data_IF_235763293060
#
_entry.id   IF_235763293060
#
_cell.length_a   1.000
_cell.length_b   1.000
_cell.length_c   1.000
_cell.angle_alpha   90.00
_cell.angle_beta   90.00
_cell.angle_gamma   90.00
#
_symmetry.space_group_name_H-M   'P 1'
#
loop_
_entity.id
_entity.type
_entity.pdbx_description
1 polymer ?
#
# COMPACT_ATOMS: atom_id res chain seq x y z
N UNK A 1 -13.66 -11.55 -34.19
CA UNK A 1 -12.71 -9.77 -34.15
C UNK A 1 -11.45 -10.17 -33.52
N UNK A 2 -10.48 -9.27 -34.07
CA UNK A 2 -9.15 -9.42 -33.59
C UNK A 2 -8.81 -8.12 -32.99
N UNK A 3 -7.95 -8.07 -32.08
CA UNK A 3 -7.77 -6.57 -31.32
C UNK A 3 -5.92 -6.58 -30.78
N UNK A 4 -5.25 -5.70 -31.30
CA UNK A 4 -4.23 -5.31 -30.63
C UNK A 4 -3.86 -3.97 -30.39
N UNK A 5 -3.41 -4.18 -29.05
CA UNK A 5 -3.12 -2.12 -28.87
C UNK A 5 -1.76 -2.37 -27.48
N UNK A 6 -1.12 -1.44 -28.24
CA UNK A 6 0.34 -1.12 -28.02
C UNK A 6 -0.25 0.39 -26.78
N UNK A 7 0.09 -0.14 -25.66
CA UNK A 7 0.02 1.49 -24.79
C UNK A 7 1.60 1.30 -23.56
N UNK A 8 1.67 3.01 -23.91
CA UNK A 8 2.99 3.24 -23.08
C UNK A 8 2.38 4.51 -22.25
N UNK A 9 2.49 4.62 -20.76
CA UNK A 9 1.98 5.38 -19.82
C UNK A 9 3.59 6.16 -19.03
N UNK A 10 3.46 7.20 -19.32
CA UNK A 10 4.00 8.09 -17.88
C UNK A 10 3.21 8.38 -17.11
N UNK A 11 3.94 8.25 -15.70
CA UNK A 11 2.74 8.85 -14.60
C UNK A 11 4.20 9.50 -13.85
N UNK A 12 3.81 10.86 -13.56
CA UNK A 12 4.52 11.50 -12.53
C UNK A 12 3.93 11.75 -11.07
N UNK A 13 4.09 11.04 -9.81
CA UNK A 13 3.72 11.62 -8.66
C UNK A 13 4.43 11.98 -8.14
N UNK A 14 4.34 13.72 -7.30
CA UNK A 14 4.25 14.69 -6.17
C UNK A 14 3.60 14.45 -5.25
N UNK A 15 4.21 14.79 -4.36
CA UNK A 15 4.13 14.95 -2.73
C UNK A 15 4.47 15.43 -1.97
N UNK A 16 3.88 17.17 -1.45
CA UNK A 16 4.85 17.88 -1.00
C UNK A 16 4.74 17.72 1.02
N UNK A 17 4.13 16.52 1.16
CA UNK A 17 4.12 16.50 2.46
C UNK A 17 5.36 16.24 3.56
N UNK A 18 4.80 17.38 4.34
CA UNK A 18 5.69 17.76 5.30
C UNK A 18 5.11 17.45 6.97
N UNK A 19 5.37 16.46 7.55
CA UNK A 19 5.13 16.38 8.74
C UNK A 19 5.44 17.73 10.24
N UNK A 20 4.68 18.38 10.36
CA UNK A 20 5.03 19.18 11.35
C UNK A 20 5.97 20.70 10.46
N UNK A 21 5.81 20.68 9.35
CA UNK A 21 6.14 21.90 8.16
C UNK A 21 6.26 22.41 8.69
N UNK A 22 5.48 23.78 9.46
CA UNK A 22 6.07 24.71 10.08
C UNK A 22 6.12 25.11 11.79
N UNK A 23 6.73 23.83 11.98
CA UNK A 23 6.70 23.37 13.56
C UNK A 23 5.37 22.96 14.29
N UNK A 24 5.44 22.54 15.62
CA UNK A 24 4.39 21.98 16.16
C UNK A 24 5.50 22.66 17.53
N UNK A 25 4.18 23.14 18.42
CA UNK A 25 4.87 23.48 19.75
C UNK A 25 4.02 22.86 21.33
N UNK A 26 4.32 22.39 22.22
CA UNK A 26 3.61 21.77 23.25
C UNK A 26 4.30 22.40 24.66
N UNK A 27 3.18 23.21 25.38
CA UNK A 27 3.53 23.72 26.21
C UNK A 27 2.99 23.35 27.51
N UNK A 28 3.69 23.20 28.86
CA UNK A 28 2.47 23.06 30.19
C UNK A 28 1.26 23.42 30.19
N UNK A 29 1.64 24.97 30.63
CA UNK A 29 0.51 25.76 30.43
C UNK A 29 0.65 26.74 29.60
N UNK A 30 -0.81 27.37 29.56
CA UNK A 30 -1.11 29.08 28.70
C UNK A 30 -0.10 29.50 29.17
N UNK A 31 0.57 29.52 30.61
CA UNK A 31 1.23 31.22 31.21
C UNK A 31 2.81 30.53 30.33
N UNK A 32 3.34 29.69 30.46
CA UNK A 32 4.39 29.00 30.26
C UNK A 32 4.26 29.40 28.01
N UNK A 33 3.27 30.00 27.62
CA UNK A 33 3.47 30.00 26.30
C UNK A 33 4.15 31.73 26.38
N UNK A 34 2.83 32.16 27.15
CA UNK A 34 2.98 34.27 27.26
C UNK A 34 3.89 34.14 27.95
N UNK A 35 4.90 33.58 28.94
CA UNK A 35 5.83 34.18 29.14
C UNK A 35 7.52 33.64 28.18
N UNK A 36 6.82 33.22 27.25
CA UNK A 36 7.95 32.51 26.47
C UNK A 36 8.75 31.43 26.85
N UNK A 37 8.59 30.82 27.53
CA UNK A 37 9.48 29.45 28.05
C UNK A 37 9.20 28.84 26.97
N UNK A 38 10.61 27.74 27.44
CA UNK A 38 11.11 26.67 26.31
C UNK A 38 9.67 25.57 26.18
N UNK A 39 9.51 24.91 25.16
CA UNK A 39 8.33 23.96 24.78
C UNK A 39 8.69 22.80 25.72
N UNK A 40 7.18 21.92 26.09
CA UNK A 40 7.59 20.92 26.58
C UNK A 40 7.88 19.46 25.57
N UNK A 41 8.02 19.68 24.44
CA UNK A 41 7.54 19.31 23.04
C UNK A 41 8.12 20.40 21.94
N UNK A 42 8.75 19.68 21.04
CA UNK A 42 9.08 20.66 19.97
C UNK A 42 8.61 19.60 18.63
N UNK A 43 8.49 19.95 17.48
CA UNK A 43 8.71 19.37 16.16
C UNK A 43 8.43 19.85 14.81
N UNK A 44 9.96 19.99 13.86
CA UNK A 44 9.50 20.22 13.05
C UNK A 44 10.28 19.93 11.71
N UNK A 45 9.67 19.24 10.26
CA UNK A 45 10.03 19.12 9.21
C UNK A 45 10.89 20.34 8.37
N UNK A 46 11.72 20.25 7.82
CA UNK A 46 12.32 21.37 7.12
C UNK A 46 12.92 20.53 5.74
N UNK A 47 12.88 21.80 4.58
CA UNK A 47 13.91 20.90 3.48
C UNK A 47 15.12 21.42 3.56
N UNK A 48 15.62 20.72 2.55
CA UNK A 48 17.38 20.67 2.57
C UNK A 48 18.12 21.81 1.85
N UNK A 49 17.23 22.10 0.65
CA UNK A 49 17.49 23.65 0.33
C UNK A 49 17.94 24.33 1.08
N UNK A 50 18.74 25.77 0.39
CA UNK A 50 19.48 26.19 1.29
C UNK A 50 18.17 27.59 1.58
N UNK A 51 17.24 27.75 0.63
CA UNK A 51 16.33 28.46 0.56
C UNK A 51 14.80 28.17 1.46
N UNK A 52 15.37 26.98 2.16
CA UNK A 52 14.09 26.35 2.83
C UNK A 52 12.84 26.13 1.75
N UNK A 53 12.78 26.66 0.49
CA UNK A 53 12.20 26.22 -0.35
C UNK A 53 11.44 25.20 0.21
N UNK A 54 10.00 24.65 -0.01
CA UNK A 54 8.92 23.43 0.40
C UNK A 54 9.56 22.30 -1.00
N UNK A 55 10.31 20.97 0.23
CA UNK A 55 10.61 19.68 -0.86
C UNK A 55 9.80 18.99 -1.49
N UNK A 56 9.24 19.02 -2.58
CA UNK A 56 8.55 18.30 -3.32
C UNK A 56 9.14 16.54 -3.57
N UNK A 57 8.92 15.49 -2.83
CA UNK A 57 9.16 14.77 -3.06
C UNK A 57 8.49 13.88 -4.66
N UNK A 58 9.25 13.74 -5.69
CA UNK A 58 8.82 12.96 -6.93
C UNK A 58 9.27 11.60 -7.09
N UNK A 59 8.32 11.12 -7.36
CA UNK A 59 8.31 9.90 -8.19
C UNK A 59 8.01 9.34 -9.92
N UNK A 60 8.54 9.45 -10.49
CA UNK A 60 8.34 8.66 -12.00
C UNK A 60 8.17 7.36 -12.40
N UNK A 61 7.09 6.79 -13.09
CA UNK A 61 6.96 5.46 -13.84
C UNK A 61 6.89 5.64 -14.88
N UNK A 62 7.61 4.76 -15.70
CA UNK A 62 6.54 4.23 -17.08
C UNK A 62 6.44 2.94 -16.88
N UNK A 63 5.44 2.81 -18.02
CA UNK A 63 4.87 1.45 -17.91
C UNK A 63 4.57 1.16 -19.81
N UNK A 64 5.36 0.07 -19.80
CA UNK A 64 4.98 -0.56 -21.43
C UNK A 64 4.04 -1.55 -21.19
N UNK A 65 2.87 -1.84 -22.27
CA UNK A 65 2.15 -2.29 -21.95
C UNK A 65 1.58 -3.10 -24.02
N UNK A 66 1.84 -3.89 -23.99
CA UNK A 66 1.07 -4.57 -25.30
C UNK A 66 0.18 -5.97 -24.84
N UNK A 67 -1.03 -5.56 -25.78
CA UNK A 67 -2.50 -6.26 -25.52
C UNK A 67 -2.83 -6.64 -26.61
N UNK A 68 -3.17 -8.50 -26.84
CA UNK A 68 -3.94 -8.86 -27.75
C UNK A 68 -4.77 -9.67 -27.32
N UNK A 69 -5.93 -9.73 -27.96
CA UNK A 69 -7.40 -10.42 -27.83
C UNK A 69 -8.37 -10.84 -29.02
N UNK A 70 -8.22 -12.26 -29.28
CA UNK A 70 -9.54 -12.24 -29.93
C UNK A 70 -10.96 -12.67 -29.34
N UNK A 71 -11.88 -12.25 -30.13
CA UNK A 71 -13.24 -12.76 -29.88
C UNK A 71 -13.35 -13.59 -31.03
N UNK A 72 -14.17 -14.44 -30.82
CA UNK A 72 -14.88 -15.84 -31.75
C UNK A 72 -16.35 -16.14 -31.57
N UNK A 73 -16.47 -16.31 -32.96
CA UNK A 73 -18.25 -17.05 -32.61
C UNK A 73 -17.87 -18.21 -33.01
N UNK A 74 -17.52 -18.90 -32.47
CA UNK A 74 -17.44 -20.56 -32.55
C UNK A 74 -18.90 -21.14 -33.04
N UNK A 75 -20.01 -20.93 -32.46
CA UNK A 75 -21.51 -21.04 -33.42
C UNK A 75 -22.00 -19.33 -32.90
N UNK A 76 -23.54 -19.86 -33.64
CA UNK A 76 -23.85 -19.14 -33.55
C UNK A 76 -24.32 -18.11 -31.90
N UNK A 77 -24.67 -19.61 -31.01
CA UNK A 77 -25.02 -19.42 -29.73
C UNK A 77 -23.66 -19.43 -28.94
N UNK A 78 -22.39 -19.52 -29.47
CA UNK A 78 -21.29 -19.77 -28.71
C UNK A 78 -19.81 -18.69 -28.81
N UNK A 79 -19.81 -17.77 -27.77
CA UNK A 79 -19.14 -16.82 -28.04
C UNK A 79 -17.84 -16.97 -27.26
N UNK A 80 -16.68 -17.30 -27.83
CA UNK A 80 -14.93 -17.27 -26.96
C UNK A 80 -14.22 -15.95 -26.75
N UNK A 81 -13.92 -15.42 -25.96
CA UNK A 81 -12.94 -14.55 -25.92
C UNK A 81 -11.44 -15.38 -25.32
N UNK A 82 -10.45 -14.66 -26.34
CA UNK A 82 -8.87 -15.33 -24.98
C UNK A 82 -7.91 -13.84 -25.51
N UNK A 83 -7.46 -13.56 -24.40
CA UNK A 83 -6.19 -12.41 -24.51
C UNK A 83 -5.40 -12.95 -23.47
N UNK A 84 -4.23 -11.81 -24.04
CA UNK A 84 -2.73 -12.23 -23.18
C UNK A 84 -2.14 -9.97 -23.27
N UNK A 85 -2.01 -10.24 -22.37
CA UNK A 85 -1.76 -8.90 -22.15
C UNK A 85 0.07 -8.78 -21.11
N UNK A 86 0.80 -8.41 -22.19
CA UNK A 86 2.58 -8.21 -21.38
C UNK A 86 2.24 -6.72 -20.69
N UNK A 87 2.77 -6.68 -19.65
CA UNK A 87 2.81 -5.42 -19.03
C UNK A 87 4.68 -5.37 -18.21
N UNK A 88 4.93 -4.13 -18.40
CA UNK A 88 6.77 -3.89 -18.18
C UNK A 88 6.81 -2.84 -17.34
N UNK A 89 6.64 -2.40 -16.22
CA UNK A 89 6.71 -1.00 -15.26
C UNK A 89 8.24 -0.62 -14.99
N UNK A 90 8.65 0.37 -15.63
CA UNK A 90 9.95 0.93 -15.15
C UNK A 90 9.99 2.08 -14.34
N UNK A 91 10.93 2.24 -13.47
CA UNK A 91 11.14 3.06 -12.07
C UNK A 91 12.94 3.23 -12.97
N UNK A 92 12.58 5.19 -13.16
CA UNK A 92 13.82 6.53 -13.07
C UNK A 92 14.60 5.79 -11.81
N UNK A 93 16.01 5.88 -11.76
CA UNK A 93 16.94 5.79 -11.11
C UNK A 93 16.51 6.59 -9.62
N UNK A 94 16.74 6.46 -8.82
CA UNK A 94 16.80 7.55 -7.52
C UNK A 94 17.74 7.53 -6.65
N UNK A 95 18.94 7.60 -7.43
CA UNK A 95 20.25 7.77 -7.24
C UNK A 95 20.57 9.29 -6.05
N UNK A 96 19.53 10.15 -6.39
CA UNK A 96 19.93 11.54 -5.83
C UNK A 96 19.44 11.28 -4.86
N UNK A 97 18.42 10.46 -4.28
CA UNK A 97 17.78 9.87 -3.04
C UNK A 97 18.33 9.07 -2.08
N UNK A 98 19.94 8.62 -2.69
CA UNK A 98 20.55 8.01 -1.82
C UNK A 98 21.41 8.88 -0.56
N UNK A 99 20.82 8.05 0.25
CA UNK A 99 21.22 8.01 1.82
C UNK A 99 22.54 7.31 2.72
N UNK A 100 23.60 7.75 2.32
CA UNK A 100 24.95 7.33 2.86
C UNK A 100 24.96 6.46 4.25
N UNK A 101 24.46 7.50 5.08
CA UNK A 101 24.44 7.35 6.69
C UNK A 101 23.45 5.68 6.74
N UNK A 102 22.56 6.04 6.45
CA UNK A 102 21.63 4.68 6.45
C UNK A 102 21.82 4.05 5.84
N UNK A 103 22.10 3.63 4.41
CA UNK A 103 23.45 2.68 3.47
C UNK A 103 24.67 1.84 4.49
N UNK A 104 25.10 2.18 5.37
CA UNK A 104 25.84 1.54 6.49
C UNK A 104 25.44 0.79 7.40
N UNK A 105 24.28 1.45 7.58
CA UNK A 105 23.33 0.45 9.05
C UNK A 105 22.73 -0.85 8.82
N UNK A 106 23.37 -1.51 10.16
CA UNK A 106 23.01 -3.20 9.72
C UNK A 106 21.66 -3.57 10.13
N UNK A 107 21.06 -4.22 9.38
CA UNK A 107 19.78 -4.78 10.23
C UNK A 107 19.78 -6.29 10.25
N UNK A 108 21.17 -6.96 10.96
CA UNK A 108 21.32 -8.53 11.16
C UNK A 108 22.07 -8.92 10.24
N UNK A 109 23.28 -8.42 9.54
CA UNK A 109 23.98 -8.60 8.30
C UNK A 109 23.20 -8.46 7.17
N UNK A 110 21.99 -7.23 6.94
CA UNK A 110 21.80 -7.02 6.08
C UNK A 110 21.69 -5.12 6.11
N UNK A 111 21.55 -4.67 4.97
CA UNK A 111 21.71 -3.12 4.68
C UNK A 111 20.71 -2.96 3.99
N UNK A 112 20.30 -1.89 3.72
CA UNK A 112 19.01 -1.45 2.60
C UNK A 112 19.71 -0.25 2.31
N UNK A 113 19.27 0.38 1.47
CA UNK A 113 19.30 1.91 0.78
C UNK A 113 18.21 2.67 -0.08
N UNK A 114 18.32 3.85 -0.30
CA UNK A 114 16.93 4.69 0.07
C UNK A 114 17.17 4.77 -1.45
N UNK A 115 17.91 4.84 -2.40
CA UNK A 115 17.98 4.70 -4.04
C UNK A 115 17.61 3.58 -4.22
N UNK A 116 16.79 2.48 -3.72
CA UNK A 116 16.11 0.76 -4.31
C UNK A 116 15.15 1.42 -5.24
N UNK A 117 14.90 0.87 -6.55
CA UNK A 117 14.11 0.82 -7.31
C UNK A 117 13.86 -0.54 -7.61
N UNK A 118 12.05 -0.81 -8.23
CA UNK A 118 11.86 -2.38 -8.25
C UNK A 118 12.49 -2.65 -9.90
N UNK A 119 13.21 -3.69 -9.85
CA UNK A 119 13.81 -4.06 -11.41
C UNK A 119 12.72 -4.04 -12.44
N UNK A 120 12.80 -3.49 -13.92
CA UNK A 120 11.83 -3.68 -14.92
C UNK A 120 11.61 -5.48 -14.92
N UNK A 121 10.27 -5.84 -14.36
CA UNK A 121 9.82 -7.22 -14.97
C UNK A 121 8.62 -7.11 -15.74
N UNK A 122 8.59 -8.28 -16.54
CA UNK A 122 7.30 -8.28 -17.39
C UNK A 122 6.31 -9.04 -16.88
N UNK A 123 5.42 -8.50 -16.68
CA UNK A 123 3.94 -9.39 -16.25
C UNK A 123 3.26 -9.90 -17.20
N UNK A 124 2.49 -11.42 -17.14
CA UNK A 124 2.11 -11.63 -18.18
C UNK A 124 0.61 -12.21 -17.90
N UNK A 125 -0.32 -11.42 -18.39
CA UNK A 125 -1.84 -11.70 -18.11
C UNK A 125 -2.71 -12.40 -19.40
N UNK A 126 -2.96 -13.51 -19.26
CA UNK A 126 -3.71 -14.27 -20.02
C UNK A 126 -5.17 -14.32 -19.45
N UNK A 127 -6.36 -14.23 -20.44
CA UNK A 127 -7.23 -13.72 -20.04
C UNK A 127 -8.39 -14.64 -21.06
N UNK A 128 -9.19 -15.67 -20.35
CA UNK A 128 -10.28 -16.66 -21.08
C UNK A 128 -11.94 -15.94 -20.93
N UNK A 129 -12.99 -15.73 -21.76
CA UNK A 129 -13.95 -15.72 -21.76
C UNK A 129 -15.07 -15.80 -22.31
N UNK A 130 -16.35 -16.38 -21.99
CA UNK A 130 -17.26 -17.16 -22.80
C UNK A 130 -18.50 -16.60 -22.90
N UNK A 131 -19.46 -16.83 -23.72
CA UNK A 131 -20.90 -16.68 -23.48
C UNK A 131 -21.85 -17.90 -24.17
N UNK A 132 -22.30 -18.85 -23.65
CA UNK A 132 -23.08 -19.81 -24.52
C UNK A 132 -24.37 -19.83 -24.09
N UNK A 133 -24.83 -19.15 -24.95
CA UNK A 133 -26.67 -19.09 -25.07
C UNK A 133 -26.78 -20.70 -25.57
N UNK A 134 -27.59 -22.05 -23.84
CA UNK A 134 -27.49 -23.41 -24.89
C UNK A 134 -28.64 -23.63 -25.51
N UNK A 135 -29.63 -22.90 -25.52
CA UNK A 135 -30.93 -23.04 -25.94
C UNK A 135 -31.11 -21.98 -27.96
N UNK A 136 -30.41 -21.26 -27.76
CA UNK A 136 -30.42 -20.06 -28.99
C UNK A 136 -31.25 -18.89 -28.61
N UNK A 137 -32.27 -18.98 -27.63
CA UNK A 137 -33.51 -18.04 -27.08
C UNK A 137 -33.17 -17.64 -26.11
N UNK A 138 -31.71 -16.89 -25.63
CA UNK A 138 -31.44 -16.83 -24.50
C UNK A 138 -32.34 -17.19 -22.80
N UNK A 139 -32.38 -18.70 -23.30
CA UNK A 139 -33.57 -18.95 -22.29
C UNK A 139 -32.42 -19.47 -21.25
N UNK A 140 -31.82 -20.22 -21.64
CA UNK A 140 -30.37 -20.86 -20.26
C UNK A 140 -29.36 -20.88 -20.79
N UNK A 141 -28.81 -19.74 -20.43
CA UNK A 141 -27.27 -19.14 -20.67
C UNK A 141 -26.07 -19.25 -19.44
N UNK A 142 -25.09 -19.75 -19.75
CA UNK A 142 -23.66 -20.21 -19.29
C UNK A 142 -22.82 -19.01 -19.77
N UNK A 143 -22.24 -18.47 -18.69
CA UNK A 143 -21.43 -17.11 -19.12
C UNK A 143 -20.03 -17.14 -17.99
N UNK A 144 -19.38 -17.22 -18.58
CA UNK A 144 -18.15 -17.28 -17.35
C UNK A 144 -16.87 -16.57 -18.31
N UNK A 145 -15.69 -16.67 -17.24
CA UNK A 145 -14.67 -15.82 -17.57
C UNK A 145 -13.12 -16.32 -16.36
N UNK A 146 -11.84 -16.51 -16.75
CA UNK A 146 -10.87 -16.70 -15.71
C UNK A 146 -9.67 -15.83 -16.45
N UNK A 147 -8.89 -15.36 -15.67
CA UNK A 147 -7.95 -14.61 -15.86
C UNK A 147 -6.93 -14.36 -14.84
N UNK A 148 -5.69 -13.57 -15.23
CA UNK A 148 -4.74 -13.10 -14.55
C UNK A 148 -4.65 -11.67 -14.78
N UNK A 149 -5.15 -10.86 -13.68
CA UNK A 149 -5.03 -9.14 -13.38
C UNK A 149 -3.76 -8.57 -12.92
N UNK A 150 -2.96 -7.56 -13.44
CA UNK A 150 -1.87 -6.57 -12.83
C UNK A 150 -2.47 -5.44 -12.69
N UNK A 151 -2.22 -5.29 -11.61
CA UNK A 151 -2.85 -4.04 -10.27
C UNK A 151 -1.35 -2.75 -10.66
N UNK A 152 -1.50 -1.84 -9.64
CA UNK A 152 -0.37 -1.31 -9.33
C UNK A 152 -0.33 -0.58 -8.29
N UNK A 153 0.79 -0.59 -7.36
CA UNK A 153 1.24 0.26 -6.37
C UNK A 153 0.03 1.37 -5.86
N UNK A 154 0.19 2.07 -5.02
CA UNK A 154 -0.15 3.30 -4.59
C UNK A 154 1.15 4.21 -4.78
N UNK A 155 0.72 5.31 -5.60
CA UNK A 155 1.63 6.05 -5.81
C UNK A 155 2.17 6.77 -4.48
N UNK A 156 1.05 6.89 -3.63
CA UNK A 156 1.94 7.88 -2.13
C UNK A 156 2.96 6.58 -2.20
N UNK A 157 2.81 5.42 -1.66
CA UNK A 157 3.51 4.44 -1.08
C UNK A 157 5.27 4.78 -1.78
N UNK A 158 5.16 4.80 -3.20
CA UNK A 158 6.34 4.99 -4.03
C UNK A 158 7.07 6.43 -3.62
N UNK A 159 6.36 7.47 -3.73
CA UNK A 159 6.65 8.68 -3.46
C UNK A 159 7.62 9.23 -1.97
N UNK A 160 6.68 8.27 -1.12
CA UNK A 160 7.12 7.75 0.58
C UNK A 160 8.86 7.68 0.28
N UNK A 161 9.09 6.49 -0.60
CA UNK A 161 10.81 6.28 -0.41
C UNK A 161 11.41 7.59 -0.47
N UNK A 162 11.24 8.51 -1.34
CA UNK A 162 11.90 9.46 -1.85
C UNK A 162 11.57 10.63 -0.63
N UNK A 163 10.44 10.69 -0.15
CA UNK A 163 10.23 11.69 1.19
C UNK A 163 10.94 11.74 2.15
N UNK A 164 10.64 9.98 2.81
CA UNK A 164 11.33 9.60 3.87
C UNK A 164 12.90 9.32 3.56
N UNK A 165 13.47 9.85 2.78
CA UNK A 165 14.89 9.63 3.07
C UNK A 165 15.82 10.23 3.37
N UNK A 166 15.41 11.35 4.23
CA UNK A 166 15.75 12.26 4.59
C UNK A 166 17.20 13.03 3.60
N UNK A 167 17.47 13.00 2.49
CA UNK A 167 18.12 13.83 1.87
C UNK A 167 17.69 14.72 1.41
N UNK A 168 16.20 15.19 1.03
CA UNK A 168 15.55 16.38 0.84
C UNK A 168 14.88 17.39 1.44
N UNK A 169 14.56 16.60 2.59
CA UNK A 169 14.18 16.94 3.88
C UNK A 169 14.35 16.07 4.80
N UNK A 170 14.85 17.02 6.09
CA UNK A 170 15.08 16.49 7.55
C UNK A 170 13.90 16.82 8.40
N UNK A 171 13.20 15.56 9.27
CA UNK A 171 12.39 15.43 10.41
C UNK A 171 12.95 15.82 11.56
N UNK A 172 12.91 17.16 11.94
CA UNK A 172 13.40 17.38 13.13
C UNK A 172 12.61 17.23 14.47
N UNK A 173 12.40 16.17 15.39
CA UNK A 173 11.58 16.10 16.25
C UNK A 173 12.24 15.97 17.89
N UNK A 174 11.85 16.79 18.95
CA UNK A 174 11.91 17.04 20.25
C UNK A 174 10.77 16.62 21.12
N UNK A 175 10.79 15.43 21.46
CA UNK A 175 9.15 14.67 22.47
C UNK A 175 9.54 14.81 23.71
N UNK A 176 11.44 14.77 24.57
CA UNK A 176 11.09 15.23 25.93
C UNK A 176 12.78 15.07 26.30
N UNK A 177 13.38 16.76 25.48
CA UNK A 177 14.31 17.15 26.03
C UNK A 177 14.64 17.21 27.21
N UNK A 178 15.15 16.93 27.93
CA UNK A 178 15.81 17.62 29.69
C UNK A 178 16.34 19.07 29.09
N UNK A 179 17.28 18.87 28.43
CA UNK A 179 18.01 20.06 27.74
C UNK A 179 17.16 20.94 26.98
N UNK A 180 16.63 22.27 27.21
CA UNK A 180 16.77 23.48 27.12
C UNK A 180 17.29 24.34 26.12
N UNK A 181 18.75 23.66 25.97
CA UNK A 181 19.18 24.52 24.92
C UNK A 181 19.63 23.83 23.78
N UNK A 182 18.63 22.89 23.67
CA UNK A 182 18.27 22.20 21.92
C UNK A 182 16.85 22.49 21.41
N UNK A 183 15.92 23.26 22.37
CA UNK A 183 14.37 23.93 22.15
C UNK A 183 14.07 25.32 21.94
N UNK A 184 13.92 25.38 20.61
CA UNK A 184 13.49 26.96 20.09
C UNK A 184 12.30 27.17 20.95
N UNK A 185 12.83 28.75 21.25
CA UNK A 185 11.05 29.39 21.55
C UNK A 185 10.42 29.35 20.36
N UNK A 186 9.06 29.84 20.67
CA UNK A 186 7.95 30.02 19.57
C UNK A 186 8.54 31.04 18.50
N UNK A 187 8.50 30.68 17.85
CA UNK A 187 8.79 31.53 16.31
C UNK A 187 7.65 31.71 15.50
N UNK A 188 6.94 32.61 14.80
CA UNK A 188 6.15 32.52 13.78
C UNK A 188 6.17 32.64 12.52
N UNK A 189 7.68 32.23 12.77
CA UNK A 189 7.81 31.57 11.11
C UNK A 189 9.38 30.82 10.63
N UNK A 190 8.94 29.68 10.01
CA UNK A 190 9.77 28.39 9.92
C UNK A 190 11.45 29.24 10.00
N UNK A 191 11.67 30.27 9.12
CA UNK A 191 12.78 30.42 9.04
C UNK A 191 13.30 31.13 10.03
N UNK A 192 12.53 32.00 11.36
CA UNK A 192 12.62 32.27 12.68
C UNK A 192 13.32 30.89 13.52
N UNK A 193 12.27 29.93 13.35
CA UNK A 193 12.67 28.91 14.23
C UNK A 193 14.28 27.82 13.13
N UNK A 194 14.01 28.18 12.25
CA UNK A 194 15.42 27.45 11.40
C UNK A 194 16.75 28.17 12.03
N UNK A 195 16.60 29.48 12.33
CA UNK A 195 17.85 30.49 12.45
C UNK A 195 18.35 30.89 14.37
N UNK A 196 17.23 30.47 14.93
CA UNK A 196 16.99 29.65 16.55
C UNK A 196 17.89 28.17 16.42
N UNK A 197 17.37 27.09 15.51
CA UNK A 197 18.10 26.21 15.66
C UNK A 197 19.66 26.17 15.15
N UNK A 198 19.58 26.63 14.21
CA UNK A 198 21.43 26.71 13.58
C UNK A 198 21.54 28.43 13.57
N UNK A 199 21.95 28.85 14.64
CA UNK A 199 22.38 30.23 15.19
C UNK A 199 23.69 30.95 14.16
N UNK A 200 24.33 29.31 13.86
CA UNK A 200 25.97 29.77 12.99
C UNK A 200 25.57 29.34 11.78
N UNK A 201 24.65 29.27 11.10
CA UNK A 201 24.22 28.78 9.88
C UNK A 201 24.10 27.34 9.99
N UNK A 202 23.50 27.09 9.21
CA UNK A 202 23.19 25.67 8.55
C UNK A 202 23.69 24.78 7.73
N UNK A 203 24.88 23.52 8.24
CA UNK A 203 25.28 22.79 7.87
C UNK A 203 24.22 21.82 7.23
N UNK A 204 23.72 21.35 6.01
CA UNK A 204 23.72 20.24 5.80
C UNK A 204 24.21 18.90 6.20
N UNK A 205 23.50 18.10 7.00
CA UNK A 205 24.03 16.95 7.38
C UNK A 205 22.74 15.77 7.42
N UNK A 206 22.88 15.57 6.17
CA UNK A 206 22.19 14.11 6.31
C UNK A 206 22.56 12.90 6.85
N UNK A 207 21.83 12.82 8.14
CA UNK A 207 21.63 12.30 8.66
C UNK A 207 20.66 10.89 8.27
N UNK A 208 20.91 9.35 8.70
CA UNK A 208 19.62 8.55 8.93
C UNK A 208 18.68 8.67 8.84
N UNK A 209 17.41 8.67 8.10
CA UNK A 209 16.20 8.86 8.19
C UNK A 209 15.39 8.24 9.68
N UNK A 210 14.20 8.77 10.29
CA UNK A 210 13.92 8.07 10.75
C UNK A 210 12.88 7.05 11.07
N UNK A 211 12.26 6.61 9.74
CA UNK A 211 11.31 5.75 9.43
C UNK A 211 11.35 5.96 8.07
N UNK A 212 12.44 5.16 7.16
CA UNK A 212 12.87 4.97 5.81
C UNK A 212 11.51 4.36 5.32
N UNK A 213 11.54 4.12 3.73
CA UNK A 213 10.67 4.05 3.20
C UNK A 213 11.56 3.20 2.02
N UNK A 214 11.73 1.56 2.08
CA UNK A 214 12.38 1.18 1.14
C UNK A 214 11.77 0.25 0.17
N UNK A 215 11.89 0.20 -1.06
CA UNK A 215 11.39 -0.40 -1.86
C UNK A 215 11.77 -1.54 -2.70
N UNK A 216 11.50 -2.86 -2.32
CA UNK A 216 12.15 -4.22 -2.34
C UNK A 216 12.40 -4.24 -4.29
N UNK A 217 13.57 -4.29 -4.61
CA UNK A 217 14.37 -4.64 -5.75
C UNK A 217 13.54 -5.91 -7.09
N UNK A 218 13.11 -6.87 -6.00
CA UNK A 218 12.25 -7.87 -6.31
C UNK A 218 10.72 -7.39 -6.51
N UNK A 219 10.32 -6.57 -6.18
CA UNK A 219 8.52 -6.30 -6.33
C UNK A 219 8.12 -6.59 -7.65
N UNK A 220 7.11 -7.35 -7.35
CA UNK A 220 6.48 -7.63 -8.65
C UNK A 220 5.39 -7.11 -8.24
N UNK A 221 4.69 -6.45 -8.88
CA UNK A 221 3.59 -5.94 -9.44
C UNK A 221 1.85 -6.24 -8.88
N UNK A 222 1.49 -5.94 -7.79
CA UNK A 222 0.18 -6.62 -7.44
C UNK A 222 -1.09 -7.21 -8.52
N UNK A 223 -0.75 -8.72 -8.31
CA UNK A 223 -1.72 -9.23 -9.07
C UNK A 223 -3.05 -10.11 -8.69
N UNK A 224 -3.85 -10.27 -9.46
CA UNK A 224 -5.04 -11.65 -8.61
C UNK A 224 -5.31 -12.28 -9.96
N UNK A 225 -5.97 -13.42 -9.72
CA UNK A 225 -6.18 -14.50 -10.32
C UNK A 225 -7.76 -14.31 -10.24
N UNK A 226 -8.72 -14.17 -11.14
CA UNK A 226 -10.15 -13.86 -11.24
C UNK A 226 -10.51 -14.97 -11.99
N UNK A 227 -11.86 -15.77 -11.61
CA UNK A 227 -12.65 -16.91 -12.23
C UNK A 227 -13.65 -16.11 -11.52
N UNK A 228 -14.55 -16.16 -12.73
CA UNK A 228 -16.22 -16.01 -12.10
C UNK A 228 -17.17 -17.38 -13.30
N UNK A 229 -18.08 -17.83 -12.96
CA UNK A 229 -18.69 -18.52 -13.92
C UNK A 229 -20.13 -18.17 -12.77
N UNK A 230 -21.45 -17.77 -14.28
CA UNK A 230 -22.28 -17.84 -13.70
C UNK A 230 -23.49 -18.44 -14.81
N UNK A 231 -24.72 -18.72 -13.83
CA UNK A 231 -25.93 -19.57 -15.31
C UNK A 231 -27.49 -18.65 -14.77
N UNK A 232 -27.79 -18.29 -16.01
CA UNK A 232 -29.02 -17.66 -16.13
C UNK A 232 -30.54 -18.73 -16.71
N UNK A 233 -31.68 -18.28 -16.12
CA UNK A 233 -32.52 -18.75 -16.72
C UNK A 233 -33.63 -18.36 -17.07
N UNK A 234 -34.52 -18.28 -17.42
CA UNK A 234 -35.69 -17.87 -17.65
C UNK A 234 -36.68 -19.06 -17.37
N UNK A 235 -37.14 -19.14 -15.95
CA UNK A 235 -38.22 -20.25 -14.87
C UNK A 235 -39.31 -20.01 -15.79
N UNK A 236 -40.58 -20.73 -15.70
CA UNK A 236 -41.90 -20.92 -15.72
C UNK A 236 -42.72 -19.43 -15.32
N UNK A 237 -43.62 -18.80 -15.56
CA UNK A 237 -44.01 -17.73 -15.18
C UNK A 237 -43.27 -16.60 -15.08
N UNK A 238 -42.25 -16.71 -16.91
CA UNK A 238 -41.52 -15.44 -16.80
C UNK A 238 -40.71 -15.01 -15.19
N UNK A 239 -39.93 -15.95 -14.53
CA UNK A 239 -39.16 -15.51 -13.71
C UNK A 239 -37.92 -15.96 -13.91
N UNK A 240 -36.96 -14.41 -14.22
CA UNK A 240 -35.41 -15.01 -14.28
C UNK A 240 -34.84 -15.42 -12.98
N UNK A 241 -34.34 -16.06 -13.06
CA UNK A 241 -33.18 -16.68 -12.02
C UNK A 241 -31.47 -16.36 -12.65
N UNK A 242 -30.68 -16.12 -11.96
CA UNK A 242 -29.23 -16.07 -11.54
C UNK A 242 -28.58 -16.75 -10.94
N UNK A 243 -27.44 -17.48 -10.91
CA UNK A 243 -26.72 -18.28 -9.95
C UNK A 243 -25.12 -17.50 -10.60
N UNK A 244 -24.80 -16.77 -9.47
CA UNK A 244 -23.47 -16.65 -10.08
C UNK A 244 -22.04 -17.42 -8.81
N UNK A 245 -20.97 -17.47 -9.18
CA UNK A 245 -19.71 -17.81 -8.25
C UNK A 245 -18.61 -16.62 -8.61
N UNK A 246 -17.99 -16.49 -7.87
CA UNK A 246 -16.73 -15.35 -8.18
C UNK A 246 -15.68 -16.35 -7.52
N UNK A 247 -14.42 -16.04 -7.91
CA UNK A 247 -13.29 -16.86 -7.12
C UNK A 247 -12.04 -15.48 -7.31
N UNK A 248 -11.23 -15.23 -6.26
CA UNK A 248 -10.69 -14.51 -6.37
C UNK A 248 -8.86 -14.54 -5.74
N UNK A 249 -8.07 -14.91 -6.22
CA UNK A 249 -6.75 -15.24 -5.29
C UNK A 249 -5.89 -14.23 -5.82
N UNK A 250 -5.07 -13.92 -4.86
CA UNK A 250 -3.96 -12.67 -4.84
C UNK A 250 -2.82 -13.78 -5.03
N UNK A 251 -1.95 -13.20 -6.02
CA UNK A 251 -1.09 -13.91 -6.87
C UNK A 251 0.54 -13.53 -6.09
N UNK A 252 0.20 -11.86 -6.58
CA UNK A 252 1.66 -10.79 -5.53
C UNK A 252 1.29 -9.67 -5.25
N UNK A 253 0.35 -10.08 -3.56
CA UNK A 253 -0.35 -9.07 -2.79
C UNK A 253 0.96 -8.00 -2.40
N UNK A 254 1.06 -6.75 -2.47
CA UNK A 254 1.79 -5.74 -1.65
C UNK A 254 1.23 -5.72 -0.14
N UNK A 255 2.99 -5.92 0.09
CA UNK A 255 2.85 -5.79 1.55
C UNK A 255 3.85 -4.56 2.13
N UNK A 256 3.68 -4.49 3.59
CA UNK A 256 4.89 -3.67 4.12
C UNK A 256 5.05 -4.20 5.37
N UNK A 257 6.25 -4.62 5.58
CA UNK A 257 7.22 -4.92 6.82
C UNK A 257 7.97 -3.91 7.36
N UNK A 258 8.48 -4.44 8.69
CA UNK A 258 9.19 -3.49 9.05
C UNK A 258 10.59 -4.38 9.38
N UNK A 259 11.27 -3.94 8.60
CA UNK A 259 12.94 -4.41 8.70
C UNK A 259 13.72 -3.96 9.79
N UNK A 260 13.42 -3.27 10.59
CA UNK A 260 14.09 -2.87 11.98
C UNK A 260 13.70 -3.63 13.39
N UNK A 261 12.74 -4.89 13.20
CA UNK A 261 11.99 -5.28 13.51
C UNK A 261 12.93 -6.89 13.89
N UNK A 262 13.43 -7.01 15.27
CA UNK A 262 14.19 -8.58 14.84
C UNK A 262 13.56 -9.85 15.30
N UNK A 263 13.73 -10.82 14.42
CA UNK A 263 13.24 -12.34 15.07
C UNK A 263 12.37 -12.26 16.17
N UNK A 264 11.51 -12.69 17.22
CA UNK A 264 11.18 -13.08 18.36
C UNK A 264 12.15 -14.28 18.99
N UNK A 265 13.08 -13.49 20.02
CA UNK A 265 13.78 -14.71 21.16
C UNK A 265 13.05 -15.38 21.88
N UNK A 266 11.98 -14.37 22.45
CA UNK A 266 11.52 -14.73 23.86
C UNK A 266 9.76 -14.63 23.58
N UNK A 267 8.90 -15.18 24.64
CA UNK A 267 7.50 -14.74 24.47
C UNK A 267 7.42 -13.99 26.08
N UNK A 268 6.01 -13.56 25.82
CA UNK A 268 5.21 -12.50 26.83
C UNK A 268 4.03 -13.51 27.41
N UNK A 269 3.79 -13.88 28.03
CA UNK A 269 2.46 -14.46 28.83
C UNK A 269 1.60 -13.70 29.64
N UNK A 270 0.49 -13.22 28.62
CA UNK A 270 -0.39 -12.56 29.65
C UNK A 270 -1.20 -12.76 30.58
N UNK A 271 -1.37 -13.79 30.43
CA UNK A 271 -2.21 -14.99 31.53
C UNK A 271 -2.43 -16.46 30.85
N UNK A 272 -2.86 -17.27 31.22
CA UNK A 272 -2.41 -18.84 31.04
C UNK A 272 -2.94 -19.35 29.71
N UNK A 273 -3.82 -18.68 29.05
CA UNK A 273 -4.26 -18.25 27.39
C UNK A 273 -3.67 -17.58 26.82
N UNK A 274 -2.75 -16.70 26.61
CA UNK A 274 -2.41 -15.52 26.13
C UNK A 274 -0.48 -15.21 26.04
N UNK A 275 -0.33 -15.92 25.46
CA UNK A 275 1.06 -16.07 25.60
C UNK A 275 1.79 -15.36 24.14
N UNK A 276 2.63 -14.58 24.01
CA UNK A 276 2.95 -13.55 22.50
C UNK A 276 3.98 -13.46 22.55
N UNK A 277 4.60 -13.99 21.33
CA UNK A 277 6.26 -13.47 20.53
C UNK A 277 6.34 -11.93 21.18
N UNK A 278 7.56 -11.68 21.72
CA UNK A 278 8.51 -10.67 22.02
C UNK A 278 9.41 -9.98 20.83
N UNK A 279 9.20 -8.92 20.44
CA UNK A 279 9.82 -8.54 19.15
C UNK A 279 10.73 -7.45 19.48
N UNK A 280 11.73 -7.28 19.58
CA UNK A 280 13.19 -6.32 19.97
C UNK A 280 13.08 -5.25 18.18
N UNK A 281 14.25 -4.61 18.77
CA UNK A 281 14.56 -3.98 17.09
C UNK A 281 16.27 -4.26 17.30
N UNK A 282 16.27 -4.29 15.84
CA UNK A 282 17.77 -3.92 15.41
C UNK A 282 18.37 -2.65 15.91
N UNK A 283 19.53 -1.85 16.91
CA UNK A 283 20.43 -0.96 17.54
C UNK A 283 21.56 -0.93 16.72
N UNK A 284 21.63 -0.15 15.66
CA UNK A 284 22.74 0.22 15.71
C UNK A 284 23.27 1.64 15.81
N UNK A 285 24.74 1.93 16.45
CA UNK A 285 24.52 2.57 16.81
C UNK A 285 24.71 4.18 15.96
N UNK A 286 25.17 3.88 14.85
CA UNK A 286 25.50 4.72 13.41
C UNK A 286 23.66 5.02 12.91
N UNK A 287 22.71 4.14 13.72
CA UNK A 287 21.11 4.24 12.92
C UNK A 287 20.99 5.41 13.86
N UNK A 288 21.26 4.97 15.39
CA UNK A 288 20.49 5.48 16.60
C UNK A 288 21.18 7.41 16.48
N UNK A 289 20.09 8.04 15.91
CA UNK A 289 20.11 9.25 16.39
C UNK A 289 19.04 9.45 17.29
N UNK A 290 19.61 8.53 18.44
CA UNK A 290 18.79 9.12 19.95
C UNK A 290 17.18 8.26 20.25
N UNK A 291 16.83 8.34 19.09
CA UNK A 291 15.02 7.70 18.94
C UNK A 291 14.78 6.72 19.27
N UNK A 292 14.47 5.77 20.38
CA UNK A 292 13.80 4.27 20.67
C UNK A 292 12.90 3.76 19.57
N UNK A 293 12.13 4.73 18.59
CA UNK A 293 11.22 4.29 17.78
C UNK A 293 11.39 4.13 16.01
N UNK A 294 12.78 3.71 16.16
CA UNK A 294 13.22 3.74 14.22
C UNK A 294 12.52 2.66 13.63
N UNK A 295 12.06 2.79 12.45
CA UNK A 295 11.21 1.43 11.62
C UNK A 295 11.55 1.64 10.47
N UNK A 296 12.18 0.71 9.67
CA UNK A 296 12.35 0.61 8.37
C UNK A 296 11.47 0.30 7.58
N UNK A 297 10.23 1.10 6.76
CA UNK A 297 9.55 0.14 6.10
C UNK A 297 9.70 -0.19 4.85
N UNK A 298 9.36 -1.33 4.36
CA UNK A 298 9.94 -1.97 3.33
C UNK A 298 8.58 -2.62 2.71
N UNK A 299 8.28 -1.94 1.38
CA UNK A 299 7.30 -2.71 0.62
C UNK A 299 7.88 -3.74 -0.34
N UNK A 300 6.98 -5.26 -0.07
CA UNK A 300 7.35 -6.39 -0.77
C UNK A 300 5.80 -6.87 -1.01
N UNK A 301 6.08 -8.09 -1.72
CA UNK A 301 5.59 -9.14 -1.87
C UNK A 301 4.70 -9.93 -0.88
N UNK A 302 3.73 -9.92 -0.49
CA UNK A 302 3.23 -11.37 0.39
C UNK A 302 3.90 -12.11 0.00
N UNK A 303 2.79 -13.21 0.52
CA UNK A 303 2.65 -14.40 0.26
C UNK A 303 1.53 -14.80 -0.17
N UNK A 304 0.79 -16.09 -0.74
CA UNK A 304 -0.38 -16.72 -1.15
C UNK A 304 -1.45 -16.90 -1.07
N UNK A 305 -1.71 -16.30 0.53
CA UNK A 305 -2.75 -17.00 1.60
C UNK A 305 -4.21 -16.30 1.28
N UNK A 306 -4.41 -15.05 0.41
CA UNK A 306 -5.30 -13.65 0.54
C UNK A 306 -5.99 -14.53 -0.62
N UNK A 307 -7.48 -14.57 -0.63
CA UNK A 307 -8.57 -14.86 -1.43
C UNK A 307 -9.63 -14.41 -1.26
N UNK A 308 -10.95 -14.59 -2.00
CA UNK A 308 -12.03 -13.83 -2.14
C UNK A 308 -12.71 -14.87 -2.46
N UNK A 309 -13.88 -15.49 -2.34
CA UNK A 309 -15.27 -16.41 -3.39
C UNK A 309 -16.47 -15.60 -2.75
N UNK A 310 -17.25 -15.61 -3.52
CA UNK A 310 -18.88 -15.28 -3.20
C UNK A 310 -19.69 -16.40 -4.28
N UNK A 311 -20.85 -16.79 -3.70
CA UNK A 311 -21.80 -17.01 -4.55
C UNK A 311 -23.02 -16.59 -4.25
N UNK A 312 -24.00 -16.64 -5.70
CA UNK A 312 -25.14 -15.00 -5.12
C UNK A 312 -25.81 -16.23 -6.01
N UNK A 313 -27.21 -16.32 -5.80
CA UNK A 313 -28.36 -16.63 -6.56
C UNK A 313 -29.55 -15.65 -6.01
N UNK A 314 -29.91 -15.09 -6.87
CA UNK A 314 -31.01 -14.16 -7.79
C UNK A 314 -32.43 -14.57 -8.06
N UNK A 315 -33.65 -14.37 -7.45
CA UNK A 315 -34.54 -14.44 -8.47
C UNK A 315 -35.28 -12.97 -8.91
N UNK A 316 -35.73 -12.98 -9.60
CA UNK A 316 -36.42 -11.92 -10.30
C UNK A 316 -37.45 -11.76 -11.06
N UNK A 317 -38.90 -10.88 -10.79
CA UNK A 317 -39.91 -11.48 -11.63
C UNK A 317 -40.41 -9.65 -12.00
N UNK A 318 -40.58 -9.93 -13.06
CA UNK A 318 -41.35 -8.69 -13.66
C UNK A 318 -43.09 -8.91 -14.04
N UNK A 319 -44.03 -8.26 -13.24
CA UNK A 319 -45.64 -8.45 -13.39
C UNK A 319 -46.25 -7.40 -14.71
N UNK A 320 -47.17 -8.33 -15.19
CA UNK A 320 -47.85 -7.35 -16.15
C UNK A 320 -48.85 -6.04 -16.07
N UNK A 321 -48.76 -5.72 -14.56
CA UNK A 321 -49.53 -5.02 -13.75
C UNK A 321 -48.49 -3.48 -13.49
N UNK A 322 -47.08 -3.73 -13.83
CA UNK A 322 -45.55 -3.14 -13.43
C UNK A 322 -45.19 -2.86 -12.43
N UNK A 323 -45.48 -3.91 -11.34
CA UNK A 323 -44.50 -4.85 -10.21
C UNK A 323 -43.45 -5.11 -10.59
N UNK A 324 -42.18 -5.07 -10.10
CA UNK A 324 -41.12 -6.16 -10.68
C UNK A 324 -40.56 -5.87 -8.61
N UNK A 325 -40.32 -7.16 -8.76
CA UNK A 325 -39.87 -7.75 -7.30
C UNK A 325 -38.45 -8.74 -7.86
N UNK A 326 -36.97 -8.21 -7.07
CA UNK A 326 -36.33 -9.17 -6.69
C UNK A 326 -35.72 -9.65 -5.44
N UNK A 327 -35.09 -10.69 -5.15
CA UNK A 327 -34.69 -11.25 -3.83
C UNK A 327 -33.43 -11.93 -4.13
N UNK A 328 -32.46 -11.37 -3.71
CA UNK A 328 -31.03 -12.28 -3.61
C UNK A 328 -29.90 -12.54 -2.35
N UNK A 329 -29.38 -13.79 -2.70
CA UNK A 329 -28.64 -14.72 -1.55
C UNK A 329 -27.14 -14.12 -1.99
N UNK A 330 -26.05 -13.82 -0.90
CA UNK A 330 -25.10 -13.96 -1.21
C UNK A 330 -23.81 -14.66 -0.21
N UNK A 331 -23.80 -15.58 -0.32
CA UNK A 331 -22.75 -16.03 1.05
C UNK A 331 -21.36 -16.11 0.50
N UNK A 332 -20.14 -15.17 0.86
CA UNK A 332 -18.76 -14.97 0.62
C UNK A 332 -17.91 -14.70 1.83
N UNK A 333 -17.12 -14.93 1.37
CA UNK A 333 -15.26 -15.61 2.35
C UNK A 333 -14.68 -14.02 1.80
N UNK A 334 -13.72 -13.48 3.04
CA UNK A 334 -12.67 -13.36 2.12
C UNK A 334 -11.71 -13.22 3.19
N UNK A 335 -10.13 -13.50 2.66
CA UNK A 335 -9.15 -13.58 3.35
C UNK A 335 -8.09 -12.25 3.09
N UNK A 336 -7.67 -11.23 3.53
CA UNK A 336 -6.90 -10.33 2.98
C UNK A 336 -5.51 -10.05 4.10
N UNK A 337 -4.38 -9.20 3.66
CA UNK A 337 -3.27 -9.00 4.32
C UNK A 337 -3.35 -7.88 5.32
N UNK A 338 -4.73 -7.02 4.89
CA UNK A 338 -4.74 -5.79 5.32
C UNK A 338 -6.19 -5.33 5.22
N UNK A 339 -6.63 -5.28 6.64
CA UNK A 339 -8.26 -4.80 6.07
C UNK A 339 -8.66 -3.60 5.22
N UNK A 340 -7.67 -2.59 5.58
CA UNK A 340 -7.90 -1.52 4.12
C UNK A 340 -6.42 -1.46 3.57
N UNK A 341 -5.90 -0.18 2.32
CA UNK A 341 -5.29 0.41 1.75
C UNK A 341 -5.32 1.82 2.69
N UNK A 342 -4.34 1.88 3.65
CA UNK A 342 -3.80 2.99 4.32
C UNK A 342 -3.62 3.58 3.10
N UNK A 343 -3.46 4.89 3.09
CA UNK A 343 -3.20 5.70 2.20
C UNK A 343 -1.87 6.46 2.19
N UNK A 344 -1.21 6.03 3.38
CA UNK A 344 0.53 6.60 3.70
C UNK A 344 1.09 4.79 4.32
N UNK A 345 2.54 4.50 4.00
CA UNK A 345 3.09 3.37 4.13
C UNK A 345 2.99 3.07 5.96
N UNK A 346 3.21 4.35 6.43
CA UNK A 346 2.96 3.58 8.18
C UNK A 346 1.35 3.15 8.32
N UNK A 347 0.74 4.23 7.41
CA UNK A 347 -0.79 3.79 7.62
C UNK A 347 -1.12 1.74 7.32
N UNK A 348 -0.96 1.72 5.95
CA UNK A 348 -1.11 0.19 5.72
C UNK A 348 0.01 -0.30 6.85
N UNK A 349 1.24 -0.09 6.95
CA UNK A 349 1.62 -1.25 8.20
C UNK A 349 0.42 -1.35 8.90
N UNK A 350 -0.08 -0.19 10.06
CA UNK A 350 -0.54 -0.53 10.71
C UNK A 350 -1.94 -1.02 10.77
N UNK A 351 -2.43 -1.47 9.51
CA UNK A 351 -3.76 -2.00 8.87
C UNK A 351 -3.17 -3.48 8.64
N UNK A 352 -2.24 -4.20 8.77
CA UNK A 352 -1.71 -5.03 8.68
C UNK A 352 -2.38 -5.93 9.62
N UNK A 353 -2.97 -7.40 9.05
CA UNK A 353 -3.78 -8.20 9.94
C UNK A 353 -2.59 -9.55 10.65
N UNK A 354 -2.06 -8.98 11.55
CA UNK A 354 -1.36 -9.53 12.96
C UNK A 354 -1.76 -11.23 12.91
N UNK A 355 -0.84 -12.28 12.81
CA UNK A 355 -1.29 -13.57 13.57
C UNK A 355 -0.68 -13.12 14.89
N UNK A 356 -1.18 -14.34 15.77
CA UNK A 356 -0.51 -14.33 17.00
C UNK A 356 1.17 -14.88 16.75
N UNK A 357 1.36 -14.86 15.73
CA UNK A 357 2.38 -15.46 15.53
C UNK A 357 3.69 -14.08 14.87
N UNK A 358 3.47 -13.24 14.83
CA UNK A 358 4.17 -11.93 14.83
C UNK A 358 4.35 -11.05 13.93
N UNK A 359 5.03 -9.85 14.12
CA UNK A 359 4.41 -8.80 13.48
C UNK A 359 5.00 -8.44 11.58
N UNK A 360 5.40 -8.79 11.85
CA UNK A 360 6.21 -9.22 9.98
C UNK A 360 5.64 -10.63 9.18
N UNK A 361 5.33 -11.29 9.58
CA UNK A 361 4.02 -12.42 9.17
C UNK A 361 3.32 -12.31 8.78
N UNK A 362 3.14 -11.74 7.44
CA UNK A 362 2.04 -11.27 7.07
C UNK A 362 0.67 -12.67 7.10
N UNK A 363 0.18 -12.92 8.02
CA UNK A 363 -1.15 -13.57 7.99
C UNK A 363 -2.22 -12.88 7.11
N UNK A 364 -3.15 -13.80 6.84
CA UNK A 364 -4.65 -12.82 6.39
C UNK A 364 -5.31 -13.14 7.38
N UNK A 365 -6.17 -12.12 7.76
CA UNK A 365 -7.15 -11.81 8.66
C UNK A 365 -8.62 -12.42 7.55
N UNK A 366 -10.03 -12.80 8.00
CA UNK A 366 -11.28 -12.54 7.58
C UNK A 366 -11.62 -11.45 7.80
N UNK A 367 -11.76 -10.92 6.65
CA UNK A 367 -12.74 -9.39 6.91
C UNK A 367 -13.93 -9.95 7.37
N UNK A 368 -14.40 -9.53 8.35
CA UNK A 368 -15.72 -9.66 8.64
C UNK A 368 -16.67 -8.18 8.15
N UNK A 369 -17.38 -9.45 7.29
CA UNK A 369 -18.31 -8.13 6.54
C UNK A 369 -19.45 -7.94 7.74
N UNK A 370 -20.06 -7.04 8.22
CA UNK A 370 -20.89 -6.62 8.95
C UNK A 370 -22.18 -6.40 8.06
N UNK A 371 -22.75 -7.05 8.10
CA UNK A 371 -23.99 -6.91 7.21
C UNK A 371 -24.96 -5.84 7.54
N UNK A 372 -25.02 -4.55 6.68
CA UNK A 372 -25.37 -3.34 6.67
C UNK A 372 -26.98 -4.10 7.72
N UNK A 373 -27.37 -3.43 8.88
CA UNK A 373 -28.67 -3.77 9.64
C UNK A 373 -29.66 -2.56 8.29
#
# INVERSE_FOLDING_TARGET
QRQMCIRDRYNKATNGFQQAGNGYYVYNSWDSFVNNEYPKAFAITHSNAADYSQFKAEMKTLQYSLYLQDQMNISENFKLTAGIRFEMPKYPSLKNNYNEDFARCDFGGVSYSTDQVPSAKISVSPRVGFNWDITGERKYVLRGGTGLYVGRLPFVWLVSAVGNSNVGQNQYYYTKVADAALKPHFQPSVSGVLNELYPNGRTVDIKSPKDPTIIDKDLKMPSTWKTSLAFDAKLPGDIDFSIEGIFNKDINPAVISNKAIKPSETTITFNPNDTRDSYGKYSDASWTNNRNNQNVFYIENGGHKAYYYSITAQLAKSFDFGLYLSAAYTHSKAKAYSDGIGDQVTSAYRTNTYSVGGINEHETGCLLYTSPS
#
